data_IF_669193413767
#
_entry.id   IF_669193413767
#
_cell.length_a   1.000
_cell.length_b   1.000
_cell.length_c   1.000
_cell.angle_alpha   90.00
_cell.angle_beta   90.00
_cell.angle_gamma   90.00
#
_symmetry.space_group_name_H-M   'P 1'
#
loop_
_entity.id
_entity.type
_entity.pdbx_description
1 polymer ?
#
# COMPACT_ATOMS: atom_id res chain seq x y z
N UNK A 1 16.56 9.03 20.11
CA UNK A 1 16.41 9.17 18.59
C UNK A 1 14.67 10.07 18.10
N UNK A 2 14.63 11.39 17.91
CA UNK A 2 13.47 12.29 17.99
C UNK A 2 12.68 12.39 16.79
N UNK A 3 12.83 10.83 15.98
CA UNK A 3 11.81 11.08 14.47
C UNK A 3 11.02 10.37 14.76
N UNK A 4 10.07 9.94 15.84
CA UNK A 4 9.04 8.99 15.32
C UNK A 4 8.20 9.37 16.86
N UNK A 5 8.06 11.05 17.12
CA UNK A 5 6.98 11.77 17.81
C UNK A 5 5.47 11.41 18.00
N UNK A 6 4.62 11.33 16.72
CA UNK A 6 3.58 10.79 17.17
C UNK A 6 3.06 9.42 16.48
N UNK A 7 1.92 8.31 16.75
CA UNK A 7 1.88 7.44 16.12
C UNK A 7 1.28 7.77 14.61
N UNK A 8 0.92 8.52 14.16
CA UNK A 8 1.00 9.35 12.37
C UNK A 8 1.88 8.60 12.12
N UNK A 9 3.54 9.60 12.36
CA UNK A 9 4.58 9.41 12.09
C UNK A 9 4.78 8.37 12.02
N UNK A 10 4.74 7.23 12.90
CA UNK A 10 5.19 6.04 12.70
C UNK A 10 4.09 5.11 11.96
N UNK A 11 3.27 5.14 11.67
CA UNK A 11 2.09 4.72 10.69
C UNK A 11 2.98 4.96 8.98
N UNK A 12 2.66 6.40 9.10
CA UNK A 12 3.65 6.92 8.12
C UNK A 12 4.69 6.25 7.52
N UNK A 13 5.73 6.30 8.60
CA UNK A 13 7.35 5.34 8.47
C UNK A 13 7.07 4.18 7.81
N UNK A 14 6.31 3.70 8.54
CA UNK A 14 6.13 2.00 8.34
C UNK A 14 5.69 1.83 6.56
N UNK A 15 4.38 3.11 6.48
CA UNK A 15 3.48 2.37 5.02
C UNK A 15 4.77 3.17 4.08
N UNK A 16 5.20 4.05 4.49
CA UNK A 16 6.69 4.03 3.38
C UNK A 16 8.36 2.83 3.24
N UNK A 17 8.37 2.79 4.35
CA UNK A 17 9.13 1.80 4.14
C UNK A 17 8.40 -0.02 3.69
N UNK A 18 7.05 0.03 3.59
CA UNK A 18 6.69 -1.60 3.09
C UNK A 18 5.75 -1.14 1.78
N UNK A 19 6.09 0.44 1.58
CA UNK A 19 5.85 0.85 0.26
C UNK A 19 6.67 0.71 -0.80
N UNK A 20 8.09 0.74 -0.28
CA UNK A 20 9.25 0.48 -0.65
C UNK A 20 9.79 -0.82 -1.10
N UNK A 21 9.83 -1.69 -0.04
CA UNK A 21 10.06 -3.19 -0.35
C UNK A 21 9.06 -3.59 -1.06
N UNK A 22 7.79 -3.24 -1.00
CA UNK A 22 6.74 -3.54 -1.96
C UNK A 22 7.34 -3.54 -3.97
N UNK A 23 7.51 -2.28 -4.04
CA UNK A 23 8.24 -1.90 -5.29
C UNK A 23 9.35 -2.23 -5.54
N UNK A 24 10.47 -3.03 -4.57
CA UNK A 24 11.37 -3.82 -4.98
C UNK A 24 11.21 -5.11 -5.07
N UNK A 25 9.82 -5.84 -4.40
CA UNK A 25 9.47 -7.07 -4.90
C UNK A 25 8.80 -7.00 -6.48
N UNK A 26 8.16 -5.90 -6.76
CA UNK A 26 7.75 -5.81 -8.36
C UNK A 26 9.16 -5.96 -9.44
N UNK A 27 9.95 -5.27 -8.67
CA UNK A 27 11.03 -5.31 -9.72
C UNK A 27 11.92 -6.46 -9.19
N UNK A 28 11.70 -7.40 -8.49
CA UNK A 28 12.60 -8.59 -7.89
C UNK A 28 11.83 -9.42 -9.00
N UNK A 29 10.08 -9.66 -9.06
CA UNK A 29 9.84 -10.26 -10.10
C UNK A 29 9.90 -10.32 -11.12
N UNK A 30 10.01 -9.07 -11.75
CA UNK A 30 10.22 -8.84 -13.23
C UNK A 30 11.85 -9.78 -13.54
N UNK A 31 12.41 -9.35 -12.85
CA UNK A 31 14.01 -10.36 -13.17
C UNK A 31 13.92 -11.50 -12.81
N UNK A 32 12.76 -12.41 -11.88
CA UNK A 32 12.36 -13.84 -11.85
C UNK A 32 11.89 -14.39 -12.81
N UNK A 33 11.31 -13.61 -13.44
CA UNK A 33 10.71 -13.89 -14.63
C UNK A 33 11.43 -14.18 -15.72
N UNK A 34 12.16 -13.34 -15.99
CA UNK A 34 13.51 -13.21 -16.96
C UNK A 34 14.27 -14.04 -16.65
N UNK A 35 14.93 -14.52 -15.83
CA UNK A 35 15.88 -15.41 -15.48
C UNK A 35 16.05 -16.88 -15.29
N UNK A 36 15.03 -16.90 -14.35
CA UNK A 36 14.52 -18.31 -14.01
C UNK A 36 13.14 -18.87 -14.56
N UNK A 37 12.47 -18.01 -15.49
CA UNK A 37 10.86 -18.33 -16.10
C UNK A 37 9.99 -19.22 -15.19
N UNK A 38 10.18 -19.76 -14.11
CA UNK A 38 8.73 -20.52 -13.76
C UNK A 38 8.48 -19.62 -12.46
N UNK A 39 7.02 -19.07 -12.73
CA UNK A 39 6.31 -18.63 -11.59
C UNK A 39 5.77 -19.10 -10.41
N UNK A 40 5.52 -19.23 -9.42
CA UNK A 40 4.51 -19.95 -8.64
C UNK A 40 4.11 -18.75 -7.69
N UNK A 41 2.70 -18.97 -7.36
CA UNK A 41 2.05 -17.83 -6.34
C UNK A 41 2.95 -17.56 -4.92
N UNK A 42 4.29 -18.67 -4.33
CA UNK A 42 4.82 -18.85 -3.32
C UNK A 42 6.52 -18.65 -3.31
N UNK A 43 6.24 -17.64 -4.96
CA UNK A 43 7.91 -17.41 -5.42
C UNK A 43 8.57 -16.26 -4.73
N UNK A 44 9.51 -16.37 -4.34
CA UNK A 44 10.02 -15.53 -3.50
C UNK A 44 9.79 -13.89 -3.44
N UNK A 45 9.68 -13.00 -4.76
CA UNK A 45 9.58 -12.21 -5.11
C UNK A 45 7.52 -11.90 -4.89
N UNK A 46 7.27 -12.72 -4.82
CA UNK A 46 5.54 -12.75 -4.32
C UNK A 46 5.60 -12.63 -2.70
N UNK A 47 6.10 -13.63 -2.13
CA UNK A 47 6.21 -13.25 -0.73
C UNK A 47 6.58 -12.22 0.00
N UNK A 48 7.54 -11.03 -0.76
CA UNK A 48 8.23 -9.93 -0.51
C UNK A 48 6.78 -8.86 -0.44
N UNK A 49 6.05 -8.84 -2.14
CA UNK A 49 5.22 -8.12 -2.21
C UNK A 49 4.03 -8.10 -1.28
N UNK A 50 3.42 -9.54 -1.36
CA UNK A 50 2.31 -9.88 -0.07
C UNK A 50 2.65 -9.19 1.39
N UNK A 51 3.50 -9.62 1.82
CA UNK A 51 4.65 -9.04 2.77
C UNK A 51 3.70 -8.10 2.99
N UNK A 52 4.56 -6.82 2.09
CA UNK A 52 4.62 -5.00 1.91
C UNK A 52 2.83 -4.81 1.70
N UNK A 53 1.55 -5.76 0.61
CA UNK A 53 0.61 -5.59 0.95
C UNK A 53 -0.07 -5.81 2.55
N UNK A 54 0.13 -7.02 3.11
CA UNK A 54 -0.48 -7.10 4.19
C UNK A 54 0.12 -6.02 5.27
N UNK A 55 0.96 -5.82 5.33
CA UNK A 55 1.67 -4.28 6.46
C UNK A 55 0.70 -3.42 6.12
N UNK A 56 1.05 -2.93 5.22
CA UNK A 56 0.14 -1.71 4.23
C UNK A 56 -1.19 -1.72 4.48
N UNK A 57 -2.24 -2.93 4.77
CA UNK A 57 -3.42 -3.13 5.03
C UNK A 57 -3.53 -2.84 6.48
N UNK A 58 -2.63 -3.92 7.28
CA UNK A 58 -2.73 -3.45 9.00
C UNK A 58 -2.37 -1.78 9.47
N UNK A 59 -1.77 -1.30 8.86
CA UNK A 59 -1.44 -0.13 8.91
C UNK A 59 -2.80 0.55 8.72
N UNK A 60 -3.19 0.65 7.74
CA UNK A 60 -4.57 1.30 6.98
C UNK A 60 -5.61 1.17 7.90
N UNK A 61 -5.75 -0.42 8.04
CA UNK A 61 -6.86 -0.60 9.39
C UNK A 61 -6.59 -0.06 10.86
N UNK A 62 -5.59 -0.18 11.31
CA UNK A 62 -4.82 1.19 12.14
C UNK A 62 -5.38 2.32 12.61
N UNK A 63 -4.69 3.00 11.05
CA UNK A 63 -4.87 3.99 10.70
C UNK A 63 -7.09 4.30 11.30
N UNK A 64 -7.77 3.70 10.91
CA UNK A 64 -9.16 4.14 10.39
C UNK A 64 -9.52 3.46 12.06
N UNK A 65 -9.10 2.72 12.73
CA UNK A 65 -9.18 2.24 14.38
C UNK A 65 -8.87 3.37 15.14
N UNK A 66 -7.68 4.05 15.02
CA UNK A 66 -7.28 5.33 15.69
C UNK A 66 -8.37 6.55 15.73
N UNK A 67 -8.85 6.77 14.38
CA UNK A 67 -9.60 7.90 13.86
C UNK A 67 -10.80 7.56 14.43
N UNK A 68 -11.38 6.19 14.51
CA UNK A 68 -13.01 5.68 15.14
C UNK A 68 -12.53 6.37 16.80
N UNK A 69 -11.36 5.19 17.46
CA UNK A 69 -11.54 5.85 19.02
C UNK A 69 -11.15 7.10 19.34
N UNK A 70 -10.18 8.10 18.67
CA UNK A 70 -9.96 8.96 18.56
C UNK A 70 -9.93 10.18 18.10
N UNK A 71 -11.44 10.69 17.81
CA UNK A 71 -12.18 11.78 16.73
C UNK A 71 -11.55 13.01 16.63
N UNK A 72 -11.05 14.02 18.18
CA UNK A 72 -10.52 14.41 18.51
C UNK A 72 -9.13 15.11 17.64
N UNK A 73 -8.34 13.57 17.39
CA UNK A 73 -7.25 14.14 16.78
C UNK A 73 -6.95 13.58 15.37
N UNK A 74 -8.19 13.42 15.07
CA UNK A 74 -8.56 13.14 13.33
C UNK A 74 -7.84 13.57 12.21
N UNK A 75 -7.88 14.98 12.72
CA UNK A 75 -7.12 16.17 11.94
C UNK A 75 -5.63 16.27 11.58
N UNK A 76 -4.60 15.01 12.56
CA UNK A 76 -3.76 15.25 12.78
C UNK A 76 -3.18 14.28 11.18
N UNK A 77 -4.22 13.36 10.81
CA UNK A 77 -3.71 12.57 9.47
C UNK A 77 -3.73 13.08 8.39
N UNK A 78 -4.18 14.58 8.16
CA UNK A 78 -4.49 15.16 7.11
C UNK A 78 -5.87 15.41 6.64
N UNK A 79 -6.24 15.23 5.49
CA UNK A 79 -7.23 15.29 4.68
C UNK A 79 -8.26 14.41 5.28
N UNK A 80 -9.38 14.30 5.52
CA UNK A 80 -10.76 13.77 5.82
C UNK A 80 -11.81 13.17 5.27
N UNK A 81 -12.49 12.30 4.65
CA UNK A 81 -13.22 11.70 4.01
C UNK A 81 -14.56 11.43 4.93
N UNK A 82 -15.89 11.50 4.24
CA UNK A 82 -16.79 10.95 4.71
C UNK A 82 -16.73 9.24 4.34
N UNK A 83 -16.82 8.49 5.41
CA UNK A 83 -16.67 7.04 4.46
C UNK A 83 -18.45 6.61 4.87
N UNK A 84 -18.57 4.81 4.30
CA UNK A 84 -19.59 4.23 5.07
C UNK A 84 -20.22 4.42 6.65
N UNK A 85 -21.61 4.84 6.78
CA UNK A 85 -22.21 4.89 8.10
C UNK A 85 -21.59 5.99 8.84
N UNK A 86 -21.62 6.80 7.90
CA UNK A 86 -21.42 8.70 8.64
C UNK A 86 -19.68 8.89 9.13
N UNK A 87 -18.78 7.53 9.07
CA UNK A 87 -17.56 7.82 9.77
C UNK A 87 -16.22 8.71 9.25
N UNK A 88 -15.89 8.99 9.71
CA UNK A 88 -14.85 10.24 9.26
C UNK A 88 -13.36 9.58 9.10
N UNK A 89 -12.89 9.66 8.17
CA UNK A 89 -11.90 8.12 8.09
C UNK A 89 -10.57 9.55 7.42
N UNK A 90 -9.13 8.98 7.38
CA UNK A 90 -8.04 9.84 7.32
C UNK A 90 -7.79 9.19 5.69
N UNK A 91 -7.86 10.27 4.61
CA UNK A 91 -8.11 9.95 2.70
C UNK A 91 -7.11 9.34 2.83
N UNK A 92 -6.10 9.88 3.17
CA UNK A 92 -5.04 8.95 2.31
C UNK A 92 -4.69 7.45 2.69
N UNK A 93 -4.66 7.45 4.07
CA UNK A 93 -4.86 5.93 4.50
C UNK A 93 -6.40 5.19 3.70
N UNK A 94 -7.37 5.67 3.83
CA UNK A 94 -8.67 5.47 3.06
C UNK A 94 -8.03 4.61 1.41
N UNK A 95 -7.39 5.80 0.65
CA UNK A 95 -7.04 5.76 -0.41
C UNK A 95 -6.27 4.16 -0.53
N UNK A 96 -5.36 4.01 0.73
CA UNK A 96 -4.19 3.09 0.40
C UNK A 96 -5.01 1.46 0.87
N UNK A 97 -6.15 1.76 1.89
CA UNK A 97 -7.01 0.46 2.46
C UNK A 97 -7.23 0.11 0.88
N UNK A 98 -7.85 0.93 0.11
CA UNK A 98 -8.65 0.57 -1.14
C UNK A 98 -7.55 -0.47 -2.00
N UNK A 99 -6.40 0.24 -2.65
CA UNK A 99 -5.13 -0.01 -3.09
C UNK A 99 -4.89 -1.68 -2.31
N UNK A 100 -4.66 -1.70 -1.30
CA UNK A 100 -4.64 -3.03 -0.74
C UNK A 100 -5.92 -3.85 -1.27
N UNK A 101 -6.97 -3.63 -0.50
CA UNK A 101 -8.11 -4.38 -1.23
C UNK A 101 -8.11 -5.01 -2.71
N UNK A 102 -7.90 -4.10 -3.41
CA UNK A 102 -7.77 -4.19 -5.02
C UNK A 102 -6.81 -5.17 -5.42
N UNK A 103 -5.32 -5.06 -5.16
CA UNK A 103 -4.12 -6.14 -4.82
C UNK A 103 -4.32 -7.46 -4.79
N UNK A 104 -5.10 -7.11 -3.45
CA UNK A 104 -5.68 -8.63 -2.98
C UNK A 104 -6.63 -9.59 -3.41
N UNK A 105 -7.35 -8.99 -3.94
CA UNK A 105 -8.44 -9.11 -4.82
C UNK A 105 -8.07 -9.83 -6.58
N UNK A 106 -6.79 -9.19 -6.81
CA UNK A 106 -6.19 -9.59 -8.05
C UNK A 106 -5.36 -11.11 -7.72
N UNK A 107 -4.73 -11.07 -6.55
CA UNK A 107 -4.24 -12.35 -6.51
C UNK A 107 -5.11 -13.98 -6.95
N UNK A 108 -6.38 -13.98 -6.29
CA UNK A 108 -7.10 -15.27 -6.87
C UNK A 108 -7.41 -15.17 -8.15
N UNK A 109 -7.87 -13.50 -8.29
CA UNK A 109 -7.86 -13.55 -10.03
C UNK A 109 -6.79 -14.07 -10.77
N UNK A 110 -5.82 -13.77 -10.58
CA UNK A 110 -4.35 -14.55 -11.39
C UNK A 110 -4.17 -15.76 -11.43
N UNK A 111 -4.54 -16.28 -10.65
CA UNK A 111 -4.47 -18.20 -9.92
C UNK A 111 -5.25 -18.40 -10.84
N UNK A 112 -6.73 -18.12 -10.99
CA UNK A 112 -7.78 -18.13 -11.76
C UNK A 112 -7.87 -18.36 -13.18
N UNK A 113 -6.78 -17.05 -13.79
CA UNK A 113 -6.56 -16.56 -15.05
C UNK A 113 -5.69 -17.67 -15.34
N UNK A 114 -4.42 -18.25 -14.76
CA UNK A 114 -3.51 -18.92 -15.30
C UNK A 114 -4.25 -20.52 -15.47
N UNK A 115 -5.39 -21.00 -14.42
CA UNK A 115 -5.92 -21.75 -14.50
C UNK A 115 -7.03 -22.55 -16.17
N UNK A 116 -7.26 -21.22 -16.03
CA UNK A 116 -7.89 -21.06 -17.44
C UNK A 116 -7.61 -21.22 -18.96
N UNK A 117 -6.47 -20.22 -18.78
CA UNK A 117 -5.77 -19.91 -19.96
C UNK A 117 -4.34 -20.12 -20.34
N UNK A 118 -3.73 -20.32 -19.12
CA UNK A 118 -2.45 -20.91 -19.00
C UNK A 118 -0.92 -19.83 -18.64
N UNK A 119 -0.37 -20.20 -17.89
CA UNK A 119 0.81 -19.01 -17.63
C UNK A 119 1.05 -18.48 -18.65
N UNK A 120 0.86 -17.16 -18.75
CA UNK A 120 1.39 -15.93 -19.58
C UNK A 120 2.41 -15.65 -19.36
N UNK A 121 3.26 -15.21 -20.24
CA UNK A 121 4.80 -15.02 -20.06
C UNK A 121 4.78 -13.42 -20.20
N UNK A 122 3.44 -12.76 -19.45
CA UNK A 122 3.27 -10.75 -19.80
C UNK A 122 2.55 -10.47 -18.84
N UNK A 123 3.36 -9.57 -18.40
CA UNK A 123 2.88 -8.74 -17.21
C UNK A 123 1.10 -7.47 -17.64
N UNK A 124 1.07 -7.80 -18.92
CA UNK A 124 -0.06 -7.01 -19.74
C UNK A 124 -1.29 -8.19 -19.84
N UNK A 125 -1.13 -9.20 -18.89
CA UNK A 125 -2.76 -9.91 -18.44
C UNK A 125 -3.93 -9.34 -17.32
N UNK A 126 -5.30 -9.60 -17.61
CA UNK A 126 -6.63 -8.65 -17.10
C UNK A 126 -6.06 -8.80 -15.03
N UNK A 127 -5.40 -9.51 -14.78
CA UNK A 127 -5.44 -9.63 -13.50
C UNK A 127 -3.91 -8.78 -12.85
N UNK A 128 -3.40 -8.84 -13.47
CA UNK A 128 -1.66 -8.04 -13.62
C UNK A 128 -2.41 -6.45 -13.75
N UNK A 129 -3.25 -6.35 -14.64
CA UNK A 129 -3.32 -4.57 -14.56
C UNK A 129 -4.15 -4.15 -13.60
N UNK A 130 -5.22 -5.19 -12.76
CA UNK A 130 -5.72 -4.63 -11.37
C UNK A 130 -4.53 -5.02 -10.30
N UNK A 131 -3.61 -5.51 -10.37
CA UNK A 131 -2.58 -5.29 -9.64
C UNK A 131 -1.61 -4.17 -9.34
N UNK A 132 -1.76 -3.91 -10.49
CA UNK A 132 -0.74 -2.55 -10.89
C UNK A 132 -1.84 -1.35 -10.61
N UNK A 133 -2.77 -1.37 -10.79
CA UNK A 133 -3.76 -0.51 -10.39
C UNK A 133 -3.82 -0.34 -8.88
N UNK A 134 -4.39 -1.05 -7.97
CA UNK A 134 -4.51 -1.40 -6.96
C UNK A 134 -2.97 -0.88 -6.46
N UNK A 135 -1.94 -1.56 -6.57
CA UNK A 135 -0.66 -0.69 -6.33
C UNK A 135 -0.23 0.74 -6.69
N UNK A 136 -0.74 1.15 -7.78
CA UNK A 136 -0.87 2.68 -8.25
C UNK A 136 -1.82 3.64 -6.97
N UNK A 137 -2.59 2.54 -6.62
CA UNK A 137 -3.86 3.07 -5.48
C UNK A 137 -2.64 3.50 -4.08
N UNK A 138 -2.00 2.03 -3.84
CA UNK A 138 -1.58 2.45 -2.84
C UNK A 138 -0.40 3.22 -2.56
N UNK A 139 0.31 3.71 -3.83
CA UNK A 139 1.50 4.75 -3.80
C UNK A 139 0.82 6.02 -4.12
N UNK A 140 -0.82 6.42 -4.27
CA UNK A 140 -1.39 7.36 -4.18
C UNK A 140 -1.89 7.71 -2.62
N UNK A 141 -2.56 6.82 -2.28
CA UNK A 141 -2.89 6.94 -1.24
C UNK A 141 -1.16 7.52 0.31
N UNK A 142 -0.40 6.82 -0.01
CA UNK A 142 0.92 6.89 0.60
C UNK A 142 1.08 8.78 0.49
N UNK A 143 1.11 9.03 -0.59
CA UNK A 143 1.53 10.27 -1.30
C UNK A 143 0.82 11.07 -0.93
N UNK A 144 -0.62 11.23 -0.65
CA UNK A 144 -1.75 11.61 0.28
C UNK A 144 -1.81 11.97 1.60
N UNK A 145 -1.16 10.86 2.04
CA UNK A 145 -1.02 10.84 3.53
C UNK A 145 0.17 11.37 3.94
N UNK A 146 1.12 11.84 2.94
CA UNK A 146 2.24 12.18 3.52
C UNK A 146 2.06 13.90 3.36
N UNK A 147 1.60 14.01 2.20
CA UNK A 147 1.10 15.65 1.78
C UNK A 147 0.29 16.50 2.95
N UNK A 148 -0.50 15.55 2.97
CA UNK A 148 -1.82 15.58 4.30
C UNK A 148 -0.70 16.02 5.38
N UNK A 149 -0.02 15.98 5.79
CA UNK A 149 0.73 16.05 7.13
C UNK A 149 1.26 16.81 6.64
N UNK A 150 1.99 17.27 5.51
CA UNK A 150 2.77 18.20 5.05
C UNK A 150 2.23 19.91 5.14
N UNK A 151 1.12 19.69 5.06
CA UNK A 151 0.35 21.02 4.94
C UNK A 151 0.34 21.36 6.38
N UNK A 152 0.24 20.30 7.35
CA UNK A 152 -0.07 20.43 8.81
C UNK A 152 1.46 21.76 9.48
N UNK A 153 2.38 21.60 8.56
CA UNK A 153 3.55 22.16 8.92
C UNK A 153 4.54 21.51 9.94
N UNK A 154 4.24 19.74 9.82
CA UNK A 154 4.38 18.87 11.14
C UNK A 154 5.46 17.24 10.01
N UNK A 155 6.25 17.82 8.64
CA UNK A 155 6.91 16.88 7.76
C UNK A 155 8.49 16.67 8.52
N UNK A 156 8.53 15.61 9.31
CA UNK A 156 10.21 15.70 9.46
C UNK A 156 10.63 15.67 8.23
N UNK A 157 12.02 16.40 8.04
CA UNK A 157 12.69 16.77 7.05
C UNK A 157 13.57 15.45 6.17
N UNK A 158 13.44 14.30 7.41
CA UNK A 158 14.04 12.94 6.81
C UNK A 158 13.11 12.69 5.33
N UNK A 159 12.01 13.13 5.15
CA UNK A 159 11.02 12.57 4.57
C UNK A 159 11.56 13.44 3.11
N UNK A 160 11.76 14.18 2.98
CA UNK A 160 12.74 14.77 1.66
C UNK A 160 13.79 14.26 1.42
N UNK A 161 14.40 14.01 2.02
CA UNK A 161 15.91 13.23 2.02
C UNK A 161 15.53 11.66 1.63
N UNK A 162 14.85 11.17 1.34
CA UNK A 162 13.99 9.63 0.65
C UNK A 162 13.46 9.30 -0.74
N UNK A 163 13.12 10.77 -0.85
CA UNK A 163 12.67 11.00 -2.15
C UNK A 163 13.79 11.84 -3.31
#
# INVERSE_FOLDING_TARGET
MPFLRSPVERLLAVTVLFGGLGTAGIYWDVGWHRTIGRDTFWSPPHLLMYSAVAANGLVALGAWAWAIRVPGRLLEFGSVIRGPFGLRLPLGFSILGLGVVVVLAAAPLDEMWHWLYGKDGTVWSFPHLVAVAGAALMVLGIIVAVAGRSRLGRIPGWVFRLL
#
